data_IF_637368842764
#
_entry.id   IF_637368842764
#
_cell.length_a   1.000
_cell.length_b   1.000
_cell.length_c   1.000
_cell.angle_alpha   90.00
_cell.angle_beta   90.00
_cell.angle_gamma   90.00
#
_symmetry.space_group_name_H-M   'P 1'
#
loop_
_entity.id
_entity.type
_entity.pdbx_description
1 polymer ?
#
# COMPACT_ATOMS: atom_id res chain seq x y z
N UNK A 1 -7.62 4.36 46.40
CA UNK A 1 -6.65 3.38 45.22
C UNK A 1 -6.74 1.92 45.15
N UNK A 2 -8.24 1.37 45.19
CA UNK A 2 -8.42 0.15 44.76
C UNK A 2 -9.44 -0.20 43.76
N UNK A 3 -9.79 1.01 43.34
CA UNK A 3 -10.76 0.78 42.13
C UNK A 3 -10.50 0.75 40.48
N UNK A 4 -9.30 1.25 40.29
CA UNK A 4 -8.81 1.78 38.70
C UNK A 4 -8.20 0.06 38.50
N UNK A 5 -7.59 -0.83 39.25
CA UNK A 5 -6.87 -1.90 38.65
C UNK A 5 -8.19 -2.95 38.62
N UNK A 6 -9.45 -2.93 39.17
CA UNK A 6 -10.37 -4.06 38.53
C UNK A 6 -11.08 -3.85 37.04
N UNK A 7 -10.61 -2.69 36.56
CA UNK A 7 -11.18 -2.04 35.03
C UNK A 7 -10.41 -2.55 34.11
N UNK A 8 -9.21 -2.92 34.34
CA UNK A 8 -7.65 -3.56 33.34
C UNK A 8 -7.38 -4.69 33.48
N UNK A 9 -8.62 -5.45 33.95
CA UNK A 9 -8.70 -6.54 33.53
C UNK A 9 -9.34 -7.35 32.29
N UNK A 10 -9.72 -6.55 31.46
CA UNK A 10 -10.29 -7.13 30.26
C UNK A 10 -9.35 -6.90 28.73
N UNK A 11 -8.06 -6.47 29.65
CA UNK A 11 -6.64 -6.86 28.39
C UNK A 11 -6.24 -7.81 28.81
N UNK A 12 -6.55 -8.52 29.76
CA UNK A 12 -5.47 -9.71 30.27
C UNK A 12 -6.06 -10.68 29.21
N UNK A 13 -6.26 -11.10 28.05
CA UNK A 13 -6.58 -12.62 27.25
C UNK A 13 -5.84 -12.26 26.31
N UNK A 14 -5.37 -10.88 25.66
CA UNK A 14 -4.90 -10.74 24.59
C UNK A 14 -2.84 -10.82 24.99
N UNK A 15 -2.47 -10.98 26.14
CA UNK A 15 -1.94 -10.94 26.87
C UNK A 15 -0.46 -12.51 27.08
N UNK A 16 -2.23 -13.42 27.05
CA UNK A 16 -1.62 -14.74 27.33
C UNK A 16 -1.43 -15.41 25.94
N UNK A 17 -1.99 -14.69 24.66
CA UNK A 17 -1.16 -15.69 23.74
C UNK A 17 0.46 -15.53 23.62
N UNK A 18 1.36 -15.03 24.09
CA UNK A 18 2.38 -14.46 23.94
C UNK A 18 2.96 -14.96 25.50
N UNK A 19 3.05 -16.08 25.16
CA UNK A 19 4.08 -17.16 25.93
C UNK A 19 5.07 -17.27 25.20
N UNK A 20 6.54 -17.39 25.61
CA UNK A 20 7.80 -17.22 25.00
C UNK A 20 8.07 -18.50 24.25
N UNK A 21 8.18 -18.33 23.24
CA UNK A 21 9.02 -19.26 21.80
C UNK A 21 10.54 -18.82 22.20
N UNK A 22 11.63 -19.37 23.36
CA UNK A 22 13.00 -19.03 23.59
C UNK A 22 13.43 -19.16 22.33
N UNK A 23 14.22 -18.07 22.20
CA UNK A 23 15.67 -17.95 21.73
C UNK A 23 16.21 -18.93 20.84
N UNK A 24 16.67 -18.91 19.77
CA UNK A 24 17.60 -19.32 18.50
C UNK A 24 18.27 -17.55 18.23
N UNK A 25 19.65 -18.35 18.04
CA UNK A 25 20.44 -16.96 17.94
C UNK A 25 20.65 -16.38 16.66
N UNK A 26 21.67 -15.09 16.82
CA UNK A 26 21.54 -13.82 16.00
C UNK A 26 21.98 -15.25 14.66
N UNK A 27 21.13 -14.79 13.74
CA UNK A 27 21.47 -15.11 12.55
C UNK A 27 21.04 -14.11 11.91
N UNK A 28 22.55 -13.08 11.04
CA UNK A 28 23.16 -11.79 10.35
C UNK A 28 21.50 -12.34 9.01
N UNK A 29 20.51 -10.99 8.88
CA UNK A 29 19.65 -11.09 7.97
C UNK A 29 20.41 -11.51 6.44
N UNK A 30 19.97 -12.54 5.95
CA UNK A 30 20.40 -13.26 4.60
C UNK A 30 19.77 -11.64 4.43
N UNK A 31 20.81 -12.08 2.72
CA UNK A 31 20.30 -10.81 1.46
C UNK A 31 19.57 -11.07 1.19
N UNK A 32 18.31 -10.53 0.92
CA UNK A 32 17.42 -10.44 0.27
C UNK A 32 17.20 -10.90 -1.09
N UNK A 33 18.62 -11.40 -1.63
CA UNK A 33 18.94 -11.91 -2.77
C UNK A 33 18.47 -13.65 -2.96
N UNK A 34 18.67 -13.81 -1.59
CA UNK A 34 18.54 -15.74 -1.44
C UNK A 34 17.56 -16.34 -0.78
N UNK A 35 16.56 -15.07 -1.26
CA UNK A 35 15.03 -15.96 -0.49
C UNK A 35 15.24 -17.47 -1.21
N UNK A 36 15.53 -18.84 -0.85
CA UNK A 36 14.78 -19.76 -1.51
C UNK A 36 13.87 -20.18 -0.54
N UNK A 37 12.60 -19.92 -1.69
CA UNK A 37 11.44 -20.07 -1.36
C UNK A 37 11.19 -21.61 -1.06
N UNK A 38 10.85 -22.22 0.42
CA UNK A 38 10.35 -23.17 0.71
C UNK A 38 8.85 -22.91 1.40
N UNK A 39 8.17 -23.74 0.59
CA UNK A 39 7.41 -23.82 0.78
C UNK A 39 6.75 -24.63 2.12
N UNK A 40 6.36 -24.12 2.88
CA UNK A 40 6.30 -24.56 4.05
C UNK A 40 4.63 -25.13 4.63
N UNK A 41 4.26 -26.45 4.95
CA UNK A 41 2.94 -26.76 5.32
C UNK A 41 2.39 -25.72 6.26
N UNK A 42 3.33 -25.37 7.30
CA UNK A 42 2.82 -23.82 8.15
C UNK A 42 2.55 -22.82 7.49
N UNK A 43 3.62 -22.30 6.44
CA UNK A 43 3.19 -21.04 5.97
C UNK A 43 1.40 -21.17 4.80
N UNK A 44 1.20 -22.43 4.43
CA UNK A 44 0.04 -22.28 3.69
C UNK A 44 -1.35 -22.48 4.64
N UNK A 45 -0.89 -23.00 5.63
CA UNK A 45 -2.02 -22.52 6.54
C UNK A 45 -2.37 -21.55 7.13
N UNK A 46 -1.27 -20.70 7.57
CA UNK A 46 -1.67 -19.73 8.23
C UNK A 46 -1.81 -18.66 7.00
N UNK A 47 -1.69 -19.05 6.17
CA UNK A 47 -2.09 -17.64 5.07
C UNK A 47 -3.26 -18.03 4.46
N UNK A 48 -4.24 -19.51 4.57
CA UNK A 48 -5.22 -20.04 4.47
C UNK A 48 -6.25 -19.07 5.39
N UNK A 49 -5.72 -19.52 7.07
CA UNK A 49 -6.12 -19.15 8.19
C UNK A 49 -6.23 -17.11 8.04
N UNK A 50 -5.30 -16.55 7.11
CA UNK A 50 -5.05 -15.27 7.24
C UNK A 50 -6.34 -14.51 6.42
N UNK A 51 -6.41 -15.13 5.21
CA UNK A 51 -7.55 -15.53 4.12
C UNK A 51 -9.05 -15.25 4.31
N UNK A 52 -9.23 -16.36 5.22
CA UNK A 52 -10.34 -16.82 5.66
C UNK A 52 -10.54 -15.36 7.13
N UNK A 53 -9.80 -14.63 7.90
CA UNK A 53 -10.16 -13.96 8.37
C UNK A 53 -10.28 -12.94 7.77
N UNK A 54 -10.01 -12.14 7.01
CA UNK A 54 -9.56 -11.08 6.13
C UNK A 54 -11.36 -10.86 5.34
N UNK A 55 -11.57 -12.09 4.69
CA UNK A 55 -12.74 -12.33 4.37
C UNK A 55 -13.76 -12.36 5.81
N UNK A 56 -13.69 -12.90 6.81
CA UNK A 56 -14.93 -12.60 7.40
C UNK A 56 -14.53 -11.04 8.22
N UNK A 57 -13.72 -10.63 8.22
CA UNK A 57 -13.64 -9.26 8.72
C UNK A 57 -14.79 -8.56 7.44
N UNK A 58 -14.34 -8.93 6.14
CA UNK A 58 -15.14 -7.67 5.13
C UNK A 58 -16.90 -8.07 5.04
N UNK A 59 -17.12 -9.20 5.67
CA UNK A 59 -18.36 -10.13 5.44
C UNK A 59 -18.89 -9.46 6.74
N UNK A 60 -18.41 -9.17 7.98
CA UNK A 60 -18.85 -8.53 9.13
C UNK A 60 -19.26 -7.09 8.67
N UNK A 61 -18.65 -6.68 8.29
CA UNK A 61 -18.47 -5.12 7.97
C UNK A 61 -19.24 -4.82 6.30
N UNK A 62 -19.84 -5.89 5.99
CA UNK A 62 -20.77 -6.02 4.53
C UNK A 62 -22.02 -4.90 4.44
N UNK A 63 -22.60 -4.48 3.40
CA UNK A 63 -23.36 -4.03 3.32
C UNK A 63 -24.92 -4.50 3.38
N UNK A 64 -24.90 -5.67 2.94
CA UNK A 64 -25.96 -6.81 2.13
C UNK A 64 -25.19 -8.20 2.13
N UNK A 65 -25.11 -8.80 3.22
CA UNK A 65 -23.77 -10.08 3.24
C UNK A 65 -24.44 -11.51 1.92
N UNK A 66 -26.42 -10.89 2.13
CA UNK A 66 -26.82 -12.02 1.08
C UNK A 66 -26.54 -11.55 -0.35
N UNK A 67 -26.18 -10.55 -0.45
CA UNK A 67 -25.93 -10.10 -2.01
C UNK A 67 -24.56 -10.07 -2.59
N UNK A 68 -23.50 -10.95 -1.64
CA UNK A 68 -22.25 -11.09 -1.93
C UNK A 68 -21.83 -12.47 -3.21
N UNK A 69 -21.23 -11.79 -4.37
CA UNK A 69 -21.13 -12.44 -5.11
C UNK A 69 -19.88 -13.72 -4.68
N UNK A 70 -19.83 -14.25 -4.61
CA UNK A 70 -18.86 -15.31 -3.25
C UNK A 70 -18.15 -15.63 -5.40
N UNK A 71 -18.90 -15.85 -6.22
CA UNK A 71 -18.01 -16.28 -7.90
C UNK A 71 -16.83 -15.25 -8.19
N UNK A 72 -17.80 -13.84 -7.68
CA UNK A 72 -16.60 -12.58 -7.94
C UNK A 72 -15.43 -12.74 -7.26
N UNK A 73 -15.86 -13.16 -5.60
CA UNK A 73 -14.83 -13.21 -4.62
C UNK A 73 -13.53 -14.44 -4.85
N UNK A 74 -13.81 -15.53 -5.24
CA UNK A 74 -13.33 -17.23 -6.05
C UNK A 74 -12.77 -16.68 -6.82
N UNK A 75 -12.80 -16.11 -7.81
CA UNK A 75 -12.09 -15.30 -9.39
C UNK A 75 -11.42 -14.37 -8.79
N UNK A 76 -11.43 -13.61 -8.20
CA UNK A 76 -10.29 -12.39 -7.18
C UNK A 76 -9.23 -13.11 -6.73
N UNK A 77 -9.34 -13.95 -5.68
CA UNK A 77 -8.73 -14.57 -4.82
C UNK A 77 -7.55 -16.03 -5.84
N UNK A 78 -8.02 -16.64 -6.84
CA UNK A 78 -7.33 -17.22 -7.83
C UNK A 78 -6.97 -16.48 -9.02
N UNK A 79 -7.24 -15.28 -9.34
CA UNK A 79 -6.37 -14.09 -9.57
C UNK A 79 -5.33 -13.80 -8.89
N UNK A 80 -5.48 -13.32 -7.51
CA UNK A 80 -4.29 -13.27 -7.14
C UNK A 80 -3.15 -14.43 -7.11
N UNK A 81 -3.46 -15.01 -6.50
CA UNK A 81 -2.78 -16.26 -6.69
C UNK A 81 -2.29 -16.54 -7.83
N UNK A 82 -3.16 -17.18 -8.87
CA UNK A 82 -1.80 -17.14 -9.98
C UNK A 82 -0.94 -15.94 -10.43
N UNK A 83 -1.49 -14.79 -9.88
CA UNK A 83 -0.41 -13.55 -10.32
C UNK A 83 0.85 -13.80 -9.26
N UNK A 84 0.92 -14.10 -7.94
CA UNK A 84 1.99 -14.10 -6.87
C UNK A 84 2.72 -15.43 -7.68
N UNK A 85 1.70 -16.58 -7.97
CA UNK A 85 3.02 -18.04 -8.46
C UNK A 85 3.66 -17.40 -9.61
N UNK A 86 3.00 -16.85 -10.24
CA UNK A 86 3.59 -16.61 -11.49
C UNK A 86 4.45 -15.50 -11.84
N UNK A 87 4.44 -14.43 -10.51
CA UNK A 87 5.92 -13.63 -10.53
C UNK A 87 7.01 -13.99 -9.48
N UNK A 88 6.57 -15.41 -9.06
CA UNK A 88 7.55 -15.59 -7.63
C UNK A 88 8.30 -16.86 -8.37
N UNK A 89 7.70 -17.79 -9.36
CA UNK A 89 8.28 -18.98 -9.79
C UNK A 89 8.25 -19.24 -11.48
N UNK A 90 7.18 -18.24 -11.86
CA UNK A 90 7.43 -18.38 -13.15
C UNK A 90 8.08 -17.96 -14.03
N UNK A 91 9.28 -17.99 -14.75
CA UNK A 91 10.78 -17.84 -15.27
C UNK A 91 10.17 -16.37 -16.54
N UNK A 92 9.55 -16.35 -17.12
CA UNK A 92 9.18 -16.02 -18.46
C UNK A 92 8.20 -14.68 -17.48
N UNK A 93 7.32 -15.03 -16.65
CA UNK A 93 6.68 -14.13 -15.90
C UNK A 93 7.38 -12.95 -14.74
N UNK A 94 8.91 -13.69 -14.13
CA UNK A 94 9.72 -12.93 -13.32
C UNK A 94 10.46 -12.33 -14.25
N UNK A 95 10.91 -12.71 -15.71
CA UNK A 95 11.66 -11.50 -17.03
C UNK A 95 10.62 -10.73 -17.18
N UNK A 96 9.34 -10.32 -16.91
CA UNK A 96 8.71 -9.53 -17.58
C UNK A 96 8.91 -8.20 -16.52
N UNK A 97 8.17 -8.95 -15.27
CA UNK A 97 8.34 -8.16 -14.08
C UNK A 97 9.86 -7.17 -13.93
N UNK A 98 11.08 -8.21 -13.88
CA UNK A 98 12.63 -7.82 -14.26
C UNK A 98 12.61 -6.70 -15.42
N UNK A 99 11.95 -6.96 -16.36
CA UNK A 99 12.27 -6.14 -17.48
C UNK A 99 11.91 -4.62 -17.20
N UNK A 100 10.20 -4.60 -16.67
CA UNK A 100 9.70 -3.12 -16.04
C UNK A 100 10.11 -2.47 -15.04
N UNK A 101 10.94 -3.46 -13.88
CA UNK A 101 11.91 -3.24 -12.82
C UNK A 101 13.04 -2.59 -13.39
N UNK A 102 14.01 -2.92 -14.59
CA UNK A 102 14.93 -1.98 -14.98
C UNK A 102 14.50 -1.01 -15.34
N UNK A 103 13.43 -1.15 -16.33
CA UNK A 103 13.25 0.41 -16.44
C UNK A 103 12.92 1.08 -15.70
N UNK A 104 12.30 0.96 -14.48
CA UNK A 104 11.70 1.88 -13.49
C UNK A 104 13.20 2.30 -13.24
N UNK A 105 14.40 1.42 -12.55
CA UNK A 105 15.47 2.28 -12.41
C UNK A 105 15.98 2.87 -12.86
N UNK A 106 16.00 2.51 -14.07
CA UNK A 106 16.31 3.59 -15.40
C UNK A 106 16.45 5.10 -15.34
N UNK A 107 15.05 4.72 -15.41
CA UNK A 107 14.27 6.17 -15.13
C UNK A 107 14.79 7.05 -13.66
N UNK A 108 14.75 6.33 -13.04
CA UNK A 108 15.55 7.13 -11.23
C UNK A 108 17.15 7.24 -11.90
N UNK A 109 17.58 6.70 -12.32
CA UNK A 109 19.14 7.15 -13.22
C UNK A 109 18.92 8.44 -14.11
N UNK A 110 17.84 8.31 -14.53
CA UNK A 110 17.80 9.80 -15.51
C UNK A 110 17.31 11.16 -14.79
N UNK A 111 16.45 10.64 -13.37
CA UNK A 111 15.96 11.75 -12.90
C UNK A 111 17.23 12.01 -12.03
N UNK A 112 18.09 11.56 -11.47
CA UNK A 112 19.27 11.54 -11.05
C UNK A 112 19.95 13.33 -11.44
N UNK A 113 20.33 12.59 -13.05
CA UNK A 113 20.90 13.63 -13.36
C UNK A 113 20.66 14.52 -13.57
N UNK A 114 19.14 14.97 -13.84
CA UNK A 114 18.51 15.94 -13.84
C UNK A 114 18.44 16.81 -12.41
N UNK A 115 18.66 16.38 -11.29
CA UNK A 115 18.50 16.69 -9.72
C UNK A 115 20.64 16.94 -10.06
N UNK A 116 21.11 16.08 -10.07
CA UNK A 116 22.61 16.48 -9.86
C UNK A 116 22.65 17.80 -11.11
N UNK A 117 22.04 18.32 -12.18
CA UNK A 117 22.33 19.18 -12.60
C UNK A 117 21.46 20.41 -11.71
N UNK A 118 20.49 20.41 -11.44
CA UNK A 118 19.66 21.62 -10.56
C UNK A 118 20.20 21.87 -9.68
N UNK A 119 20.70 20.89 -8.66
CA UNK A 119 20.90 20.58 -7.29
C UNK A 119 22.57 20.54 -6.98
N UNK A 120 23.23 20.37 -8.00
CA UNK A 120 24.75 19.99 -7.57
C UNK A 120 24.82 19.11 -6.44
N UNK A 121 26.22 19.51 -5.71
CA UNK A 121 26.53 19.07 -4.78
C UNK A 121 25.40 18.35 -3.63
N UNK A 122 24.63 19.08 -3.46
CA UNK A 122 23.45 18.58 -2.71
C UNK A 122 22.91 17.26 -2.80
N UNK A 123 23.23 16.49 -3.95
CA UNK A 123 22.87 15.41 -4.33
C UNK A 123 23.90 14.46 -4.10
N UNK A 124 25.08 14.57 -3.57
CA UNK A 124 25.82 13.79 -3.46
C UNK A 124 25.55 13.60 -2.07
N UNK A 125 25.29 11.87 -1.75
CA UNK A 125 25.24 11.55 -0.23
C UNK A 125 26.55 11.60 0.55
N UNK A 126 27.79 11.79 0.09
CA UNK A 126 28.69 11.62 0.99
C UNK A 126 29.33 12.77 1.55
N UNK A 127 29.06 14.02 0.61
CA UNK A 127 28.93 15.41 1.11
C UNK A 127 27.97 15.80 2.13
N UNK A 128 26.66 15.72 1.64
CA UNK A 128 25.62 16.55 1.96
C UNK A 128 24.79 15.76 2.67
N UNK A 129 24.85 14.23 2.89
CA UNK A 129 24.23 13.09 3.57
C UNK A 129 22.98 12.74 3.08
N UNK A 130 22.17 11.46 3.30
CA UNK A 130 21.31 11.91 2.61
C UNK A 130 19.67 12.41 3.21
N UNK A 131 19.97 13.47 2.07
CA UNK A 131 18.29 14.41 2.14
C UNK A 131 17.21 13.84 1.26
N UNK A 132 16.12 13.64 2.02
CA UNK A 132 15.08 13.22 1.28
C UNK A 132 14.68 14.32 0.42
N UNK A 133 14.40 15.41 0.48
CA UNK A 133 13.68 16.41 -0.69
C UNK A 133 14.47 16.42 -1.51
N UNK A 134 16.14 15.85 -1.78
CA UNK A 134 16.71 16.10 -2.79
C UNK A 134 16.80 14.98 -3.70
N UNK A 135 16.68 14.18 -2.79
CA UNK A 135 16.77 12.37 -2.89
C UNK A 135 15.66 11.74 -4.02
N UNK A 136 14.17 11.93 -3.18
CA UNK A 136 13.26 11.55 -3.62
C UNK A 136 12.19 12.54 -4.53
N UNK A 137 12.19 13.73 -3.75
CA UNK A 137 10.91 14.54 -4.93
C UNK A 137 11.36 15.20 -6.06
N UNK A 138 12.53 14.93 -6.24
CA UNK A 138 12.65 15.10 -8.07
C UNK A 138 11.87 14.11 -9.06
N UNK A 139 12.08 12.70 -8.68
CA UNK A 139 11.53 11.60 -8.93
C UNK A 139 10.29 11.60 -9.08
N UNK A 140 9.03 12.25 -7.90
CA UNK A 140 7.93 12.28 -7.98
C UNK A 140 7.52 13.41 -9.34
N UNK A 141 8.45 14.68 -9.46
CA UNK A 141 7.94 15.56 -10.59
C UNK A 141 8.41 14.74 -11.54
N UNK A 142 9.65 13.93 -12.10
CA UNK A 142 9.89 13.89 -13.65
C UNK A 142 9.03 11.85 -13.88
N UNK A 143 8.74 11.67 -12.69
CA UNK A 143 7.76 10.35 -12.99
C UNK A 143 5.98 11.16 -13.60
N UNK A 144 5.48 12.02 -12.79
CA UNK A 144 4.26 12.98 -13.42
C UNK A 144 4.33 13.57 -14.87
N UNK A 145 5.79 13.85 -15.38
CA UNK A 145 5.96 13.99 -16.61
C UNK A 145 5.84 13.48 -17.70
N UNK A 146 6.91 12.07 -17.54
CA UNK A 146 6.84 11.13 -18.06
C UNK A 146 5.29 10.52 -18.26
N UNK A 147 4.96 10.22 -17.02
CA UNK A 147 3.43 9.79 -17.13
C UNK A 147 2.41 10.57 -18.41
N UNK A 148 2.38 11.52 -18.06
CA UNK A 148 1.81 12.50 -18.79
C UNK A 148 1.94 12.05 -19.98
N UNK A 149 3.52 11.97 -20.56
CA UNK A 149 3.71 12.11 -21.79
C UNK A 149 2.91 10.75 -22.39
N UNK A 150 3.31 9.54 -21.83
CA UNK A 150 2.95 8.72 -21.76
C UNK A 150 1.49 8.07 -22.44
N UNK A 151 0.62 8.84 -21.20
CA UNK A 151 -0.93 9.26 -21.14
C UNK A 151 -1.24 10.15 -23.06
N UNK A 152 -0.58 10.95 -23.10
CA UNK A 152 -0.84 11.88 -24.44
C UNK A 152 -0.36 10.82 -25.40
N UNK A 153 0.49 9.94 -25.42
CA UNK A 153 0.84 9.49 -26.59
C UNK A 153 -0.23 8.03 -26.65
N UNK A 154 -0.92 7.89 -25.82
CA UNK A 154 -1.94 6.54 -25.61
C UNK A 154 -1.14 5.26 -25.22
N UNK A 155 -0.09 5.25 -24.69
CA UNK A 155 0.36 3.84 -24.36
C UNK A 155 -0.02 3.25 -23.34
N UNK A 156 -0.50 4.26 -22.02
CA UNK A 156 -1.15 3.81 -21.11
C UNK A 156 -2.09 3.28 -21.46
N UNK A 157 -3.46 4.20 -21.84
CA UNK A 157 -4.79 3.24 -22.16
C UNK A 157 -4.53 2.74 -23.11
N UNK A 158 -3.58 1.67 -23.72
CA UNK A 158 -3.73 0.58 -24.34
C UNK A 158 -3.28 -0.44 -23.43
N UNK A 159 -2.45 -0.33 -22.18
CA UNK A 159 -2.39 -1.10 -21.31
C UNK A 159 -3.21 -1.21 -20.60
N UNK A 160 -3.87 -0.22 -20.12
CA UNK A 160 -5.20 -0.08 -19.10
C UNK A 160 -5.87 -1.12 -19.73
N UNK A 161 -6.24 -0.41 -20.94
CA UNK A 161 -7.63 -1.29 -22.02
C UNK A 161 -7.42 -3.16 -21.73
N UNK A 162 -6.20 -3.26 -22.10
CA UNK A 162 -5.77 -4.55 -22.19
C UNK A 162 -6.29 -5.61 -20.36
N UNK A 163 -5.55 -4.90 -19.66
CA UNK A 163 -5.83 -5.30 -18.11
C UNK A 163 -7.14 -5.10 -17.61
N UNK A 164 -8.15 -3.95 -17.93
CA UNK A 164 -9.49 -3.98 -17.61
C UNK A 164 -10.31 -4.97 -18.47
N UNK A 165 -9.84 -5.29 -19.34
CA UNK A 165 -10.50 -6.48 -20.58
C UNK A 165 -10.36 -7.83 -20.11
N UNK A 166 -9.05 -8.03 -18.84
CA UNK A 166 -8.67 -9.23 -18.63
C UNK A 166 -10.05 -8.86 -17.60
N UNK A 167 -10.28 -8.12 -17.07
CA UNK A 167 -10.97 -8.17 -15.64
C UNK A 167 -12.46 -8.04 -15.90
N UNK A 168 -12.68 -7.76 -16.37
CA UNK A 168 -13.99 -7.39 -16.95
C UNK A 168 -14.64 -9.05 -17.57
N UNK A 169 -13.76 -9.39 -18.18
CA UNK A 169 -14.48 -10.86 -18.55
C UNK A 169 -14.17 -11.60 -17.54
N UNK A 170 -13.21 -11.98 -16.71
CA UNK A 170 -12.93 -12.88 -16.06
C UNK A 170 -13.96 -12.68 -14.41
N UNK A 171 -13.77 -11.31 -14.18
CA UNK A 171 -14.81 -11.37 -12.91
C UNK A 171 -16.12 -10.63 -13.26
N UNK A 172 -16.65 -10.64 -14.28
CA UNK A 172 -17.85 -9.89 -14.75
C UNK A 172 -18.38 -8.37 -14.00
N UNK A 173 -17.59 -7.83 -14.13
CA UNK A 173 -17.53 -6.74 -13.29
C UNK A 173 -17.62 -5.75 -14.74
N UNK A 174 -18.25 -3.89 -14.28
CA UNK A 174 -17.86 -3.14 -15.27
C UNK A 174 -17.49 -3.07 -16.10
N UNK A 175 -17.21 -2.64 -17.50
CA UNK A 175 -15.79 -1.98 -18.09
C UNK A 175 -15.74 -0.99 -17.47
N UNK A 176 -16.25 0.13 -17.19
CA UNK A 176 -15.72 1.84 -16.11
C UNK A 176 -14.99 1.14 -15.11
N UNK A 177 -15.75 0.41 -14.34
CA UNK A 177 -14.64 0.37 -12.99
C UNK A 177 -13.83 -0.86 -13.16
N UNK A 178 -13.32 -1.76 -14.33
CA UNK A 178 -12.50 -2.09 -14.66
C UNK A 178 -11.52 -1.46 -14.82
N UNK A 179 -11.86 -0.50 -15.79
CA UNK A 179 -10.82 1.14 -16.37
C UNK A 179 -10.52 1.62 -15.37
N UNK A 180 -11.00 1.92 -14.41
CA UNK A 180 -10.41 2.84 -13.22
C UNK A 180 -9.19 1.93 -12.67
N UNK A 181 -9.86 0.87 -11.92
CA UNK A 181 -9.17 -0.03 -10.71
C UNK A 181 -7.73 -0.59 -11.95
N UNK A 182 -7.92 -0.56 -13.12
CA UNK A 182 -6.64 -1.37 -13.55
C UNK A 182 -5.76 0.22 -14.21
N UNK A 183 -6.84 1.00 -14.28
CA UNK A 183 -5.23 2.69 -14.05
C UNK A 183 -5.04 2.85 -13.10
N UNK A 184 -5.39 2.77 -12.27
CA UNK A 184 -4.64 2.98 -11.01
C UNK A 184 -3.61 2.08 -10.56
N UNK A 185 -3.13 1.12 -11.31
CA UNK A 185 -2.03 0.54 -11.22
C UNK A 185 -0.74 1.50 -11.29
N UNK A 186 -0.79 2.31 -12.67
CA UNK A 186 0.02 3.61 -13.36
C UNK A 186 -0.63 4.57 -12.52
N UNK A 187 -1.49 5.28 -12.53
CA UNK A 187 -2.38 6.04 -12.18
C UNK A 187 -2.16 6.96 -10.86
N UNK A 188 -2.03 7.89 -10.22
CA UNK A 188 -2.82 8.13 -8.92
C UNK A 188 -4.38 8.04 -8.93
N UNK A 189 -4.61 8.30 -7.67
CA UNK A 189 -5.92 7.80 -6.99
C UNK A 189 -7.00 8.91 -7.89
N UNK A 190 -6.65 9.87 -7.91
CA UNK A 190 -7.41 11.52 -8.54
C UNK A 190 -6.93 11.14 -10.04
N UNK A 191 -6.55 10.29 -10.58
CA UNK A 191 -5.70 11.01 -12.33
C UNK A 191 -7.04 9.47 -12.68
N UNK A 192 -6.72 8.42 -12.09
CA UNK A 192 -7.72 6.85 -12.94
C UNK A 192 -9.12 7.33 -13.29
N UNK A 193 -9.88 8.16 -12.06
CA UNK A 193 -11.16 8.27 -12.38
C UNK A 193 -11.10 9.24 -13.30
N UNK A 194 -10.56 10.22 -13.84
CA UNK A 194 -10.85 10.82 -15.23
C UNK A 194 -10.70 10.09 -16.53
N UNK A 195 -10.18 8.94 -16.39
CA UNK A 195 -10.58 8.05 -17.35
C UNK A 195 -11.85 7.61 -17.59
N UNK A 196 -12.91 7.60 -17.03
CA UNK A 196 -14.41 7.29 -17.26
C UNK A 196 -15.15 8.55 -16.79
N UNK A 197 -14.26 9.60 -16.42
CA UNK A 197 -15.27 10.84 -16.21
C UNK A 197 -16.93 11.16 -16.58
N UNK A 198 -17.00 10.99 -17.81
CA UNK A 198 -17.87 10.90 -18.82
C UNK A 198 -19.15 9.66 -18.32
N UNK A 199 -18.72 9.08 -17.19
CA UNK A 199 -19.53 7.88 -16.66
C UNK A 199 -19.89 7.57 -15.34
N UNK A 200 -18.73 8.42 -14.71
CA UNK A 200 -19.23 8.70 -12.96
C UNK A 200 -20.55 8.95 -12.73
N UNK A 201 -21.25 9.80 -13.61
CA UNK A 201 -23.05 10.34 -12.74
C UNK A 201 -23.42 9.18 -12.69
N UNK A 202 -23.61 8.04 -13.70
CA UNK A 202 -24.32 6.88 -14.15
C UNK A 202 -23.92 6.27 -13.57
N UNK A 203 -22.97 6.04 -12.92
CA UNK A 203 -22.59 4.62 -12.34
C UNK A 203 -22.96 4.09 -10.90
N UNK A 204 -23.31 2.86 -10.75
CA UNK A 204 -24.02 2.34 -9.23
C UNK A 204 -23.30 2.60 -8.28
N UNK A 205 -23.38 2.54 -6.57
CA UNK A 205 -23.29 2.92 -6.05
C UNK A 205 -22.13 1.60 -5.50
N UNK A 206 -22.36 1.17 -5.95
CA UNK A 206 -21.28 -0.50 -6.21
C UNK A 206 -20.10 -0.29 -7.07
N UNK A 207 -20.43 0.63 -8.25
CA UNK A 207 -19.21 1.04 -9.01
C UNK A 207 -18.57 1.70 -8.26
N UNK A 208 -19.01 3.09 -7.86
CA UNK A 208 -18.32 3.96 -7.46
C UNK A 208 -17.66 3.28 -6.00
N UNK A 209 -17.98 3.03 -5.45
CA UNK A 209 -16.99 2.50 -4.24
C UNK A 209 -16.31 1.38 -4.89
N UNK A 210 -16.05 1.23 -5.93
CA UNK A 210 -14.66 0.26 -6.09
C UNK A 210 -14.06 0.90 -7.05
N UNK A 211 -14.16 2.24 -7.66
CA UNK A 211 -13.47 2.81 -7.76
C UNK A 211 -12.95 3.93 -6.50
N UNK A 212 -13.20 4.36 -5.83
CA UNK A 212 -12.70 4.13 -4.39
C UNK A 212 -11.55 3.81 -4.01
N UNK A 213 -11.91 1.81 -3.87
CA UNK A 213 -11.34 1.04 -3.26
C UNK A 213 -10.43 1.00 -3.89
N UNK A 214 -10.45 1.07 -5.36
CA UNK A 214 -9.39 0.93 -6.29
C UNK A 214 -8.00 2.20 -6.33
N UNK A 215 -8.50 3.27 -5.85
CA UNK A 215 -7.66 4.58 -5.68
C UNK A 215 -6.75 4.11 -4.20
N UNK A 216 -7.47 3.45 -3.42
CA UNK A 216 -6.69 3.11 -1.96
C UNK A 216 -5.76 2.38 -2.27
N UNK A 217 -6.27 1.20 -2.93
CA UNK A 217 -5.25 -0.11 -3.02
C UNK A 217 -4.08 0.25 -3.90
N UNK A 218 -4.03 0.66 -4.39
CA UNK A 218 -2.72 1.06 -5.26
C UNK A 218 -2.20 2.60 -5.20
N UNK A 219 -0.78 2.44 -5.75
CA UNK A 219 -0.05 3.90 -5.13
C UNK A 219 0.63 4.45 -7.10
N UNK A 220 0.56 5.35 -7.23
CA UNK A 220 1.08 6.25 -8.70
C UNK A 220 2.46 5.82 -8.65
N UNK A 221 2.73 5.98 -9.81
CA UNK A 221 3.82 5.39 -10.59
C UNK A 221 5.52 6.06 -9.89
N UNK A 222 5.30 7.58 -9.94
CA UNK A 222 6.02 8.39 -9.52
C UNK A 222 6.33 7.97 -7.91
N UNK A 223 5.44 7.89 -6.75
CA UNK A 223 5.02 7.50 -5.85
C UNK A 223 6.26 5.89 -5.16
N UNK A 224 5.93 5.31 -6.50
CA UNK A 224 6.57 3.72 -6.39
C UNK A 224 8.12 4.14 -6.77
N UNK A 225 8.37 4.71 -7.28
CA UNK A 225 9.69 4.85 -7.96
C UNK A 225 10.71 5.69 -6.17
N UNK A 226 9.71 6.17 -5.57
CA UNK A 226 10.42 7.02 -4.43
C UNK A 226 10.45 5.68 -3.27
N UNK A 227 9.49 4.58 -3.10
CA UNK A 227 9.57 3.12 -2.66
C UNK A 227 11.09 2.89 -2.72
N UNK A 228 11.06 2.57 -3.96
CA UNK A 228 12.28 1.64 -4.53
C UNK A 228 13.92 2.25 -4.10
N UNK A 229 13.57 3.13 -4.43
CA UNK A 229 14.90 4.08 -3.28
C UNK A 229 15.07 4.32 -2.28
N UNK A 230 13.91 4.07 -1.30
CA UNK A 230 13.77 4.00 0.50
C UNK A 230 14.44 2.51 0.72
N UNK A 231 13.48 1.61 0.27
CA UNK A 231 13.99 -0.19 -0.01
C UNK A 231 15.23 -0.86 -0.21
N UNK A 232 15.30 -0.02 -1.55
CA UNK A 232 16.70 -0.40 -2.57
C UNK A 232 18.03 0.28 -1.77
N UNK A 233 17.56 1.32 -1.07
CA UNK A 233 19.12 2.44 -0.92
C UNK A 233 19.72 2.45 -2.10
N UNK A 234 21.59 2.35 -2.34
CA UNK A 234 22.12 2.58 -3.31
C UNK A 234 22.67 0.92 -3.93
N UNK A 235 22.28 0.12 -3.70
CA UNK A 235 22.09 -1.38 -3.49
C UNK A 235 21.62 -1.66 -5.29
N UNK A 236 21.60 -1.40 -6.63
CA UNK A 236 21.65 -1.75 -7.51
C UNK A 236 20.03 -3.05 -7.32
N UNK A 237 20.77 -4.04 -6.78
CA UNK A 237 20.52 -5.72 -6.75
C UNK A 237 19.41 -5.36 -5.78
N UNK A 238 19.33 -4.81 -4.53
CA UNK A 238 18.11 -4.25 -3.87
C UNK A 238 17.08 -3.51 -4.55
N UNK A 239 17.45 -2.73 -5.09
CA UNK A 239 16.55 -1.78 -5.84
C UNK A 239 16.05 -2.40 -6.87
N UNK A 240 16.26 -3.61 -7.77
CA UNK A 240 15.34 -4.42 -8.70
C UNK A 240 14.53 -5.48 -7.71
N UNK A 241 15.09 -5.94 -6.55
CA UNK A 241 14.21 -6.99 -5.70
C UNK A 241 12.84 -6.34 -5.63
N UNK A 242 12.85 -5.12 -4.75
CA UNK A 242 12.20 -4.20 -4.87
C UNK A 242 11.21 -3.74 -5.87
N UNK A 243 11.69 -3.20 -6.40
CA UNK A 243 11.15 -2.73 -7.54
C UNK A 243 10.19 -3.54 -8.64
N UNK A 244 10.44 -5.27 -8.05
CA UNK A 244 10.12 -6.38 -8.82
C UNK A 244 8.61 -6.58 -7.38
N UNK A 245 8.90 -6.74 -6.52
CA UNK A 245 7.55 -6.95 -5.45
C UNK A 245 6.64 -5.35 -5.50
N UNK A 246 7.35 -4.63 -5.58
CA UNK A 246 6.16 -3.05 -5.80
C UNK A 246 5.45 -2.91 -6.56
N UNK A 247 6.06 -3.59 -7.78
CA UNK A 247 5.28 -3.52 -9.06
C UNK A 247 4.14 -4.66 -9.06
N UNK A 248 4.62 -5.80 -8.32
CA UNK A 248 3.52 -7.21 -8.29
C UNK A 248 2.80 -6.99 -7.32
N UNK A 249 2.73 -5.81 -5.76
CA UNK A 249 1.83 -5.37 -4.92
C UNK A 249 0.51 -4.52 -5.49
N UNK A 250 0.82 -3.57 -6.93
CA UNK A 250 0.47 -2.79 -7.29
C UNK A 250 -0.55 -3.32 -8.48
N UNK A 251 -0.22 -4.39 -9.25
CA UNK A 251 -0.97 -5.29 -9.99
C UNK A 251 -1.88 -6.83 -9.17
N UNK A 252 -1.46 -6.89 -8.42
CA UNK A 252 -2.14 -7.78 -6.88
C UNK A 252 -3.74 -7.25 -6.35
N UNK A 253 -3.02 -5.93 -6.48
CA UNK A 253 -4.06 -5.00 -5.31
C UNK A 253 -5.22 -4.70 -6.56
N UNK A 254 -5.09 -5.07 -7.80
CA UNK A 254 -6.69 -4.61 -8.33
C UNK A 254 -7.55 -5.64 -8.45
N UNK A 255 -7.29 -7.40 -8.58
CA UNK A 255 -8.01 -7.91 -7.94
C UNK A 255 -8.54 -8.04 -6.01
N UNK A 256 -7.73 -8.03 -5.73
CA UNK A 256 -7.95 -7.68 -4.21
C UNK A 256 -8.96 -6.59 -3.69
N UNK A 257 -8.94 -5.52 -4.48
CA UNK A 257 -9.78 -4.04 -4.65
C UNK A 257 -11.37 -4.41 -5.17
N UNK A 258 -11.58 -5.52 -6.01
CA UNK A 258 -12.41 -6.13 -6.59
C UNK A 258 -13.00 -6.96 -5.47
N UNK A 259 -12.28 -7.88 -5.19
CA UNK A 259 -12.76 -8.85 -3.90
C UNK A 259 -13.24 -8.18 -2.79
N UNK A 260 -12.88 -7.45 -2.30
CA UNK A 260 -12.90 -6.67 -0.84
C UNK A 260 -14.06 -5.44 -0.96
N UNK A 261 -14.14 -4.88 -2.31
CA UNK A 261 -15.64 -3.74 -2.47
C UNK A 261 -16.81 -4.65 -3.00
N UNK A 262 -16.62 -5.80 -4.20
CA UNK A 262 -17.98 -6.67 -4.31
C UNK A 262 -18.26 -7.37 -2.62
N UNK A 263 -17.43 -7.15 -1.69
CA UNK A 263 -18.17 -7.69 -0.28
C UNK A 263 -18.48 -6.95 0.20
N UNK A 264 -17.75 -5.69 0.65
CA UNK A 264 -18.25 -4.56 1.63
C UNK A 264 -19.88 -3.96 1.02
N UNK A 265 -19.71 -3.75 -0.30
CA UNK A 265 -20.47 -2.81 -1.14
C UNK A 265 -21.17 -3.69 -1.85
N UNK A 266 -21.67 -4.87 -1.58
CA UNK A 266 -22.35 -5.65 -3.28
C UNK A 266 -23.29 -5.20 -4.61
N UNK A 267 -22.89 -5.83 -5.70
CA UNK A 267 -23.59 -5.05 -6.39
C UNK A 267 -25.01 -5.42 -7.08
N UNK A 268 -25.93 -4.73 -7.02
CA UNK A 268 -27.21 -5.06 -7.06
C UNK A 268 -28.18 -5.03 -8.14
N UNK A 269 -27.01 -3.97 -9.25
CA UNK A 269 -27.66 -3.62 -9.99
C UNK A 269 -26.91 -4.80 -11.64
N UNK A 270 -27.13 -4.57 -12.19
CA UNK A 270 -26.94 -5.45 -14.35
C UNK A 270 -25.91 -3.77 -14.61
N UNK A 271 -24.65 -4.68 -14.90
CA UNK A 271 -23.19 -4.36 -15.21
C UNK A 271 -23.32 -3.82 -16.51
N UNK A 272 -22.44 -2.45 -16.99
CA UNK A 272 -22.75 -2.68 -18.55
C UNK A 272 -21.05 -2.93 -18.31
N UNK A 273 -20.84 -4.29 -19.80
CA UNK A 273 -19.51 -4.69 -20.05
C UNK A 273 -18.70 -3.64 -20.83
N UNK A 274 -19.30 -3.19 -21.39
CA UNK A 274 -18.58 -2.00 -22.17
C UNK A 274 -17.56 -1.22 -21.57
N UNK A 275 -15.90 -1.40 -22.51
CA UNK A 275 -15.04 -0.69 -22.27
C UNK A 275 -14.82 0.55 -22.89
N UNK A 276 -15.38 1.73 -22.46
CA UNK A 276 -14.96 3.42 -23.43
C UNK A 276 -14.01 3.77 -22.83
N UNK A 277 -13.01 4.31 -23.36
CA UNK A 277 -12.04 5.51 -22.66
C UNK A 277 -12.21 6.83 -23.10
N UNK A 278 -12.25 8.01 -22.36
CA UNK A 278 -12.25 9.19 -22.90
C UNK A 278 -10.87 9.44 -23.94
N UNK A 279 -12.11 10.14 -24.29
CA UNK A 279 -10.97 10.43 -25.45
C UNK A 279 -10.04 12.23 -24.93
N UNK A 280 -10.66 12.30 -23.77
CA UNK A 280 -9.56 13.98 -23.17
C UNK A 280 -7.99 13.75 -23.36
N UNK A 281 -7.80 14.26 -23.89
CA UNK A 281 -6.83 14.51 -24.06
C UNK A 281 -5.89 15.68 -23.14
N UNK A 282 -4.13 14.92 -22.22
CA UNK A 282 -3.77 15.64 -21.30
C UNK A 282 -3.16 16.94 -21.80
N UNK A 283 -3.12 17.56 -23.11
CA UNK A 283 -1.95 18.19 -23.68
C UNK A 283 -2.61 18.63 -24.46
N UNK A 284 -2.20 20.00 -25.52
CA UNK A 284 -2.23 19.59 -26.90
C UNK A 284 -1.22 19.39 -27.88
N UNK A 285 -0.04 19.54 -26.98
CA UNK A 285 1.27 18.62 -28.28
C UNK A 285 1.70 18.01 -26.96
N UNK A 286 3.23 17.09 -27.25
CA UNK A 286 4.09 16.64 -26.68
C UNK A 286 4.25 17.65 -25.57
N UNK A 287 5.00 18.87 -25.93
CA UNK A 287 5.55 19.94 -24.92
C UNK A 287 4.35 19.99 -23.92
N UNK A 288 3.35 20.65 -24.47
CA UNK A 288 2.29 20.79 -23.46
C UNK A 288 2.16 19.87 -22.16
N UNK A 289 1.79 18.25 -22.65
CA UNK A 289 1.54 16.93 -21.94
C UNK A 289 2.75 16.92 -20.96
N UNK A 290 4.04 17.14 -21.65
CA UNK A 290 5.65 17.30 -20.08
C UNK A 290 4.92 18.32 -19.58
N UNK A 291 4.56 19.40 -19.71
CA UNK A 291 4.59 20.79 -18.75
C UNK A 291 3.26 20.80 -18.01
N UNK A 292 2.59 20.25 -18.51
CA UNK A 292 1.20 20.07 -17.37
C UNK A 292 2.02 18.68 -16.39
N UNK A 293 2.58 17.64 -16.95
CA UNK A 293 2.63 16.91 -15.89
C UNK A 293 3.52 17.36 -15.18
N UNK A 294 4.94 17.76 -15.68
CA UNK A 294 5.77 18.50 -14.47
C UNK A 294 5.45 19.39 -13.60
N UNK A 295 4.27 20.38 -14.35
CA UNK A 295 3.63 21.02 -12.95
C UNK A 295 2.72 20.47 -12.19
N UNK A 296 2.07 19.23 -12.22
CA UNK A 296 1.42 18.85 -11.62
C UNK A 296 2.61 17.71 -10.12
N UNK A 297 3.41 17.53 -11.32
CA UNK A 297 4.61 16.35 -9.95
C UNK A 297 5.47 17.46 -9.41
N UNK A 298 5.51 18.58 -9.40
CA UNK A 298 5.75 19.74 -8.08
C UNK A 298 4.92 20.33 -7.16
N UNK A 299 3.89 20.19 -7.80
CA UNK A 299 2.00 19.97 -6.59
C UNK A 299 2.30 18.84 -5.74
N UNK A 300 2.51 18.00 -6.45
CA UNK A 300 2.63 16.79 -5.84
C UNK A 300 3.62 16.28 -4.86
N UNK A 301 4.66 16.77 -5.05
CA UNK A 301 6.39 16.96 -4.68
C UNK A 301 5.94 17.62 -3.38
N UNK A 302 6.16 19.00 -3.59
CA UNK A 302 5.12 19.93 -2.33
C UNK A 302 4.25 19.44 -1.38
N UNK A 303 3.62 18.42 -2.13
CA UNK A 303 2.43 18.74 -0.92
C UNK A 303 3.13 17.20 -0.21
N UNK A 304 3.86 16.70 -1.25
CA UNK A 304 4.47 15.11 -0.35
C UNK A 304 5.07 15.53 1.00
N UNK A 305 6.59 16.68 0.69
CA UNK A 305 7.02 17.67 1.31
C UNK A 305 6.82 18.19 3.12
N UNK A 306 5.51 18.38 2.28
CA UNK A 306 4.61 19.50 3.78
C UNK A 306 3.93 18.33 4.54
N UNK A 307 3.19 17.54 4.30
CA UNK A 307 2.69 16.64 4.81
C UNK A 307 3.86 15.29 5.81
N UNK A 308 4.74 14.85 5.04
CA UNK A 308 5.70 14.00 5.82
C UNK A 308 6.08 15.37 6.93
N UNK A 309 6.26 16.44 6.98
CA UNK A 309 7.11 17.11 7.98
C UNK A 309 6.06 17.67 8.88
N UNK A 310 4.74 17.94 8.32
CA UNK A 310 3.53 18.41 9.23
C UNK A 310 3.10 16.37 10.13
N UNK A 311 2.80 15.65 9.97
CA UNK A 311 2.82 14.35 10.32
C UNK A 311 4.37 13.42 11.05
N UNK A 312 4.89 14.37 10.92
CA UNK A 312 6.84 13.44 11.49
C UNK A 312 6.19 14.47 12.54
N UNK A 313 6.26 15.51 13.00
CA UNK A 313 5.47 16.51 13.90
C UNK A 313 4.91 16.59 15.21
N UNK A 314 3.48 15.99 14.53
CA UNK A 314 2.57 15.53 15.06
C UNK A 314 2.94 13.99 15.92
N UNK A 315 3.42 13.32 15.41
CA UNK A 315 3.99 11.93 15.76
C UNK A 315 5.27 12.11 16.65
N UNK A 316 6.57 13.30 17.03
CA UNK A 316 6.84 13.50 17.61
C UNK A 316 6.38 14.32 18.91
N UNK A 317 5.12 15.20 18.57
CA UNK A 317 4.41 15.28 19.90
C UNK A 317 3.65 14.44 20.39
N UNK A 318 2.81 13.38 19.67
CA UNK A 318 2.02 12.69 20.22
C UNK A 318 2.83 11.29 21.23
N UNK A 319 3.97 11.39 20.68
CA UNK A 319 4.95 10.45 21.18
C UNK A 319 5.87 11.44 22.26
N UNK A 320 5.47 12.75 22.90
CA UNK A 320 6.12 13.40 23.85
C UNK A 320 5.36 13.24 25.30
N UNK A 321 4.00 13.26 24.31
CA UNK A 321 2.86 12.91 25.39
C UNK A 321 2.34 12.07 25.85
N UNK A 322 2.63 10.81 25.14
CA UNK A 322 2.14 9.41 25.64
C UNK A 322 3.70 9.05 26.90
N UNK A 323 4.95 9.74 26.07
CA UNK A 323 5.99 9.16 26.79
C UNK A 323 5.75 10.01 28.18
N UNK A 324 5.37 11.15 28.49
CA UNK A 324 5.10 12.02 29.86
C UNK A 324 4.46 11.19 30.33
N UNK A 325 2.83 10.89 30.34
CA UNK A 325 2.03 9.78 30.33
C UNK A 325 2.52 8.85 30.91
N UNK A 326 2.59 8.03 30.34
CA UNK A 326 3.59 6.55 30.62
C UNK A 326 4.64 7.08 31.95
N UNK A 327 5.49 7.73 32.06
CA UNK A 327 6.49 8.37 32.86
C UNK A 327 5.72 8.79 34.33
N UNK A 328 4.54 9.80 34.21
CA UNK A 328 3.76 9.75 35.27
C UNK A 328 2.90 8.69 36.41
N UNK A 329 2.51 7.87 35.51
CA UNK A 329 1.64 6.46 35.63
C UNK A 329 2.62 5.26 36.06
N UNK A 330 3.93 5.11 35.79
CA UNK A 330 4.60 4.07 35.81
C UNK A 330 4.64 3.00 35.20
N UNK A 331 3.96 3.54 34.03
CA UNK A 331 3.87 3.06 32.62
C UNK A 331 4.97 2.31 31.96
N UNK A 332 5.93 3.08 31.69
CA UNK A 332 6.83 3.09 30.89
C UNK A 332 7.89 1.85 31.67
N UNK A 333 7.94 1.80 32.60
CA UNK A 333 8.61 0.85 33.59
C UNK A 333 8.31 -0.56 33.41
N UNK A 334 6.73 -0.36 33.62
CA UNK A 334 5.79 -1.91 33.53
C UNK A 334 6.01 -2.04 31.57
N UNK A 335 5.58 -1.06 30.86
CA UNK A 335 6.24 -1.56 29.22
C UNK A 335 7.72 -2.23 29.21
N UNK A 336 9.06 -1.75 29.94
CA UNK A 336 10.11 -2.21 30.01
C UNK A 336 10.37 -3.12 30.61
N UNK A 337 9.58 -4.11 31.44
CA UNK A 337 9.78 -4.67 32.09
C UNK A 337 9.00 -6.22 31.09
N UNK A 338 7.76 -6.26 30.65
CA UNK A 338 6.61 -6.80 29.90
C UNK A 338 7.43 -7.08 28.87
N UNK A 339 8.37 -6.30 28.18
CA UNK A 339 8.69 -6.22 26.66
C UNK A 339 10.23 -7.13 26.85
N UNK A 340 10.23 -7.34 27.97
CA UNK A 340 11.74 -7.47 28.14
C UNK A 340 12.90 -6.56 27.59
N UNK A 341 12.58 -5.01 27.70
CA UNK A 341 13.38 -4.06 27.19
C UNK A 341 13.31 -3.43 25.89
N UNK A 342 13.04 -4.30 24.93
CA UNK A 342 12.43 -4.21 23.66
C UNK A 342 11.42 -2.82 23.55
N UNK A 343 10.69 -2.58 24.32
CA UNK A 343 9.85 -1.05 24.15
C UNK A 343 10.19 -0.78 25.59
N UNK A 344 10.81 0.21 25.81
CA UNK A 344 11.40 1.27 26.61
C UNK A 344 10.18 2.04 27.29
N UNK A 345 9.29 2.87 26.71
CA UNK A 345 8.16 4.04 26.61
C UNK A 345 7.14 3.67 25.91
N UNK A 346 5.74 4.20 26.82
CA UNK A 346 4.96 4.68 26.02
C UNK A 346 4.74 5.19 24.35
N UNK A 347 4.61 4.69 23.54
CA UNK A 347 4.30 5.98 22.03
C UNK A 347 3.73 4.81 21.45
N UNK A 348 3.24 6.14 20.07
CA UNK A 348 2.69 5.54 19.19
C UNK A 348 2.73 4.25 18.25
N UNK A 349 4.12 4.01 18.43
CA UNK A 349 4.50 2.49 17.39
C UNK A 349 4.04 1.95 18.53
N UNK A 350 4.05 1.72 20.06
CA UNK A 350 3.71 0.68 20.60
C UNK A 350 2.37 0.50 20.44
N UNK A 351 1.70 1.48 20.57
CA UNK A 351 -0.20 1.04 20.92
C UNK A 351 -0.30 0.94 19.48
N UNK A 352 -0.29 1.28 18.00
CA UNK A 352 -0.16 0.74 17.01
C UNK A 352 0.22 -0.56 16.65
N UNK A 353 1.62 -1.20 17.09
CA UNK A 353 2.23 -2.16 17.19
C UNK A 353 1.33 -2.86 17.94
N UNK A 354 1.06 -3.22 19.19
CA UNK A 354 0.34 -4.18 19.60
C UNK A 354 -1.45 -4.10 19.62
N UNK A 355 -1.90 -3.91 19.43
CA UNK A 355 -3.47 -2.96 18.79
C UNK A 355 -3.60 -3.61 17.69
N UNK A 356 -2.51 -3.81 16.78
CA UNK A 356 -2.78 -4.51 15.45
C UNK A 356 -1.93 -6.04 15.32
N UNK A 357 -0.93 -6.12 16.07
CA UNK A 357 -0.17 -7.32 16.13
C UNK A 357 -0.96 -8.81 15.99
N UNK A 358 -2.04 -8.76 16.77
CA UNK A 358 -3.11 -9.97 16.41
C UNK A 358 -3.77 -10.00 14.88
N UNK A 359 -3.79 -9.14 14.43
CA UNK A 359 -4.14 -9.21 12.92
C UNK A 359 -2.99 -9.86 11.72
N UNK A 360 -1.36 -8.83 12.44
CA UNK A 360 -0.25 -9.33 11.94
C UNK A 360 -0.16 -10.93 11.97
N UNK A 361 -0.15 -11.57 13.31
CA UNK A 361 -0.04 -13.15 13.45
C UNK A 361 -1.42 -13.70 12.32
N UNK A 362 -2.40 -13.49 12.09
CA UNK A 362 -3.55 -13.86 11.40
C UNK A 362 -3.02 -14.05 9.96
N UNK A 363 -2.37 -12.66 9.46
CA UNK A 363 -2.28 -13.19 8.45
C UNK A 363 -0.98 -13.57 7.85
N UNK A 364 -0.19 -14.06 8.70
CA UNK A 364 1.55 -14.57 8.60
C UNK A 364 2.38 -14.09 8.55
N UNK A 365 2.39 -13.03 9.11
CA UNK A 365 3.76 -12.57 10.13
C UNK A 365 4.50 -13.39 10.96
N UNK A 366 5.78 -13.21 10.86
CA UNK A 366 6.57 -13.97 11.94
C UNK A 366 6.26 -13.43 13.70
N UNK A 367 6.06 -14.50 14.32
CA UNK A 367 5.48 -13.75 15.78
C UNK A 367 6.69 -12.79 16.49
N UNK A 368 7.82 -12.78 15.92
CA UNK A 368 9.12 -11.60 16.29
C UNK A 368 8.62 -10.42 15.57
N UNK A 369 8.07 -10.64 14.75
CA UNK A 369 8.28 -9.55 13.42
C UNK A 369 6.65 -8.63 13.70
N UNK A 370 5.67 -8.93 14.40
CA UNK A 370 4.34 -8.67 14.69
C UNK A 370 3.89 -7.42 14.83
N UNK A 371 4.94 -7.02 15.91
CA UNK A 371 4.42 -5.70 16.34
C UNK A 371 5.18 -4.62 15.73
N UNK A 372 6.18 -4.91 14.86
CA UNK A 372 6.87 -3.72 13.77
C UNK A 372 5.96 -4.03 12.93
N UNK A 373 5.40 -4.63 12.36
CA UNK A 373 4.57 -4.94 10.82
C UNK A 373 3.31 -4.37 11.50
N UNK A 374 2.50 -4.32 12.61
CA UNK A 374 1.56 -3.99 13.07
C UNK A 374 1.43 -2.03 13.47
N UNK A 375 2.65 -1.99 14.05
CA UNK A 375 3.21 -0.57 14.23
C UNK A 375 3.17 0.35 12.27
N UNK A 376 3.89 -0.28 11.75
CA UNK A 376 3.57 0.02 9.90
C UNK A 376 2.60 0.59 9.60
N UNK A 377 1.62 -0.68 9.52
CA UNK A 377 0.58 -0.67 9.10
C UNK A 377 -0.66 0.62 10.38
N UNK A 378 -0.57 0.23 11.44
CA UNK A 378 -1.20 1.64 12.30
C UNK A 378 -0.40 3.01 11.47
N UNK A 379 0.65 3.42 11.31
CA UNK A 379 1.00 4.62 10.87
C UNK A 379 0.27 4.64 9.38
N UNK A 380 0.56 3.35 7.99
CA UNK A 380 -0.19 4.01 7.31
C UNK A 380 -1.31 4.64 7.31
N UNK A 381 -1.96 3.30 8.30
CA UNK A 381 -3.88 4.39 8.56
C UNK A 381 -4.23 5.13 8.91
N UNK A 382 -3.53 5.79 9.85
CA UNK A 382 -3.26 6.94 10.61
C UNK A 382 -2.55 7.99 9.93
N UNK A 383 -1.84 7.83 9.12
CA UNK A 383 -0.71 8.78 8.36
C UNK A 383 -0.76 9.07 6.98
N UNK A 384 0.24 8.20 6.46
CA UNK A 384 1.04 7.93 5.01
C UNK A 384 1.28 6.51 4.62
N UNK A 385 1.32 6.14 3.83
CA UNK A 385 2.44 4.90 3.28
C UNK A 385 3.53 5.48 3.28
N UNK A 386 3.94 6.80 2.90
CA UNK A 386 5.06 7.37 2.68
C UNK A 386 5.56 6.84 4.20
N UNK A 387 5.02 7.48 5.34
CA UNK A 387 5.76 7.44 6.66
C UNK A 387 5.98 5.83 6.95
N UNK A 388 5.14 4.82 6.31
CA UNK A 388 5.52 3.39 7.17
C UNK A 388 6.48 3.28 6.16
N UNK A 389 6.82 3.59 4.94
CA UNK A 389 7.93 3.12 3.53
C UNK A 389 9.29 3.62 4.93
N UNK A 390 9.54 4.52 4.99
CA UNK A 390 10.31 5.26 5.85
C UNK A 390 10.95 4.41 7.16
N UNK A 391 9.99 4.71 7.57
CA UNK A 391 9.85 3.48 9.28
C UNK A 391 10.39 2.19 8.46
N UNK A 392 9.74 1.61 7.55
CA UNK A 392 9.94 -0.35 7.46
C UNK A 392 11.50 -0.35 6.61
N UNK A 393 12.09 1.17 5.92
CA UNK A 393 13.69 1.21 5.55
C UNK A 393 14.55 1.12 6.75
N UNK A 394 14.24 1.94 7.76
CA UNK A 394 14.94 2.39 8.94
C UNK A 394 15.00 1.24 9.96
N UNK A 395 13.72 0.35 10.29
CA UNK A 395 13.75 -0.83 10.59
C UNK A 395 14.69 -2.24 9.74
N UNK A 396 14.39 -2.46 8.41
CA UNK A 396 15.24 -3.00 8.03
C UNK A 396 16.79 -2.61 8.22
N UNK A 397 17.34 -1.73 8.05
CA UNK A 397 18.79 -1.13 8.11
C UNK A 397 19.09 -1.80 9.57
N UNK A 398 18.42 -1.22 10.36
CA UNK A 398 18.73 -1.38 12.53
C UNK A 398 18.55 -2.87 12.32
N UNK A 399 18.06 -3.81 11.21
CA UNK A 399 18.18 -5.35 11.63
C UNK A 399 17.24 -5.46 12.71
N UNK A 400 15.73 -5.06 12.63
CA UNK A 400 15.16 -5.42 13.85
C UNK A 400 13.88 -6.01 12.85
N UNK A 401 13.64 -6.98 11.81
CA UNK A 401 13.13 -7.68 11.49
C UNK A 401 13.57 -9.16 11.91
N UNK A 402 13.30 -10.57 12.22
CA UNK A 402 14.03 -11.65 12.48
C UNK A 402 13.43 -12.04 10.99
N UNK A 403 13.19 -11.87 10.26
CA UNK A 403 12.34 -13.02 8.49
C UNK A 403 12.80 -11.61 7.70
N UNK A 404 13.46 -12.19 6.48
CA UNK A 404 13.12 -11.55 5.40
C UNK A 404 11.67 -11.69 4.92
N UNK A 405 10.74 -12.37 5.08
CA UNK A 405 9.61 -12.94 4.41
C UNK A 405 8.68 -11.78 4.82
N UNK A 406 8.91 -11.29 6.21
CA UNK A 406 8.43 -9.83 7.73
C UNK A 406 8.56 -8.74 6.42
N UNK A 407 9.81 -8.38 6.30
CA UNK A 407 10.14 -7.59 5.20
C UNK A 407 8.93 -7.45 3.58
N UNK A 408 9.19 -8.06 3.22
CA UNK A 408 8.57 -8.60 1.82
C UNK A 408 7.08 -8.22 2.29
N UNK A 409 6.36 -8.99 3.21
CA UNK A 409 5.20 -8.25 3.29
C UNK A 409 4.38 -7.39 3.75
N UNK A 410 5.38 -6.78 4.35
CA UNK A 410 5.36 -5.40 5.19
C UNK A 410 5.43 -4.41 4.00
N UNK A 411 6.23 -4.59 2.56
CA UNK A 411 6.17 -4.02 1.01
C UNK A 411 5.20 -4.15 0.67
N UNK A 412 4.31 -5.77 0.64
CA UNK A 412 2.96 -5.44 -0.14
C UNK A 412 1.69 -4.87 0.73
N UNK A 413 1.66 -4.94 2.08
CA UNK A 413 0.43 -4.41 2.58
C UNK A 413 0.78 -2.67 2.65
N UNK A 414 1.75 -1.91 3.17
CA UNK A 414 2.47 -0.81 2.93
C UNK A 414 1.81 0.01 1.31
N UNK A 415 1.83 -1.27 0.45
CA UNK A 415 1.68 -0.58 -0.82
C UNK A 415 0.01 -0.21 -0.89
N UNK A 416 -0.06 1.09 -1.27
CA UNK A 416 -1.20 1.52 -1.25
C UNK A 416 -2.01 2.87 -0.74
N UNK A 417 -2.66 3.68 -1.14
CA UNK A 417 -2.88 5.16 -0.57
C UNK A 417 -4.50 4.89 0.38
N UNK A 418 -4.49 3.74 1.35
CA UNK A 418 -5.10 3.49 2.22
C UNK A 418 -4.97 4.07 3.66
N UNK A 419 -5.13 5.41 3.80
CA UNK A 419 -5.19 6.10 5.05
C UNK A 419 -6.11 7.03 5.23
N UNK A 420 -6.37 7.81 6.23
CA UNK A 420 -7.27 8.69 6.37
C UNK A 420 -7.36 10.22 5.34
N UNK A 421 -6.25 10.52 5.36
CA UNK A 421 -5.91 11.48 4.11
C UNK A 421 -6.47 11.36 2.75
N UNK A 422 -6.60 10.49 2.37
CA UNK A 422 -6.88 9.50 1.00
C UNK A 422 -8.24 9.61 0.91
N UNK A 423 -8.93 9.68 2.08
CA UNK A 423 -10.48 9.49 1.95
C UNK A 423 -10.99 11.45 1.53
N UNK A 424 -10.25 12.09 2.43
CA UNK A 424 -10.37 13.47 1.80
C UNK A 424 -9.75 13.99 0.37
N UNK A 425 -8.55 13.50 -0.36
CA UNK A 425 -8.53 13.35 -1.59
C UNK A 425 -9.26 12.83 -2.50
N UNK A 426 -10.02 12.01 -2.57
CA UNK A 426 -10.89 11.14 -3.32
C UNK A 426 -12.08 12.00 -3.39
N UNK A 427 -12.85 12.13 -1.83
CA UNK A 427 -13.78 13.27 -2.06
C UNK A 427 -13.34 14.27 -2.77
N UNK A 428 -12.17 14.67 -2.70
CA UNK A 428 -12.22 16.43 -3.30
C UNK A 428 -12.04 16.17 -4.91
N UNK A 429 -11.25 15.37 -5.30
CA UNK A 429 -10.49 14.83 -6.36
C UNK A 429 -11.55 14.06 -7.52
N UNK A 430 -12.26 13.18 -7.15
CA UNK A 430 -13.58 12.01 -7.61
C UNK A 430 -14.84 13.15 -7.82
N UNK A 431 -15.05 13.47 -6.82
CA UNK A 431 -15.96 14.69 -6.19
C UNK A 431 -16.06 15.74 -6.80
N UNK A 432 -14.97 16.21 -7.26
CA UNK A 432 -15.12 17.23 -8.35
C UNK A 432 -15.27 17.34 -9.85
N UNK A 433 -15.26 15.81 -10.14
CA UNK A 433 -15.09 15.03 -11.39
C UNK A 433 -16.91 14.80 -11.46
N UNK A 434 -17.56 14.34 -10.32
CA UNK A 434 -18.66 14.16 -10.44
C UNK A 434 -19.70 14.61 -8.88
N UNK A 435 -19.59 15.59 -9.34
CA UNK A 435 -20.39 16.94 -7.77
C UNK A 435 -21.68 15.92 -7.38
N UNK A 436 -22.74 15.00 -7.85
CA UNK A 436 -23.67 14.45 -7.87
C UNK A 436 -23.52 13.18 -6.60
N UNK A 437 -22.09 12.80 -6.94
CA UNK A 437 -21.67 11.44 -6.07
C UNK A 437 -21.22 11.64 -4.97
N UNK A 438 -20.50 13.09 -4.65
CA UNK A 438 -19.98 13.82 -3.57
C UNK A 438 -20.57 13.36 -2.07
N UNK A 439 -21.70 13.10 -1.99
CA UNK A 439 -22.45 12.46 -0.54
C UNK A 439 -21.98 10.92 -0.78
N UNK A 440 -22.34 10.45 -1.33
CA UNK A 440 -21.71 8.86 -1.59
C UNK A 440 -20.23 9.06 -1.81
N UNK A 441 -20.07 9.50 -1.78
CA UNK A 441 -18.06 9.28 -1.69
C UNK A 441 -17.57 9.69 -0.30
N UNK A 442 -18.62 10.92 0.19
CA UNK A 442 -17.84 10.76 1.72
C UNK A 442 -18.73 9.39 2.66
N UNK A 443 -19.56 9.28 2.39
CA UNK A 443 -20.30 8.27 3.52
C UNK A 443 -19.76 6.69 3.43
N UNK A 444 -18.94 6.61 1.93
CA UNK A 444 -17.81 5.66 1.52
C UNK A 444 -16.47 5.53 1.75
N UNK A 445 -15.90 6.77 2.67
CA UNK A 445 -15.02 6.68 2.50
C UNK A 445 -14.24 5.59 3.79
N UNK A 446 -14.70 5.68 5.10
CA UNK A 446 -13.98 4.60 5.70
C UNK A 446 -14.49 2.95 5.14
N UNK A 447 -15.24 2.88 4.49
CA UNK A 447 -15.42 1.57 4.02
C UNK A 447 -14.68 1.47 2.86
N UNK A 448 -13.91 2.44 2.01
CA UNK A 448 -12.96 2.50 1.13
C UNK A 448 -11.63 2.19 2.35
N UNK A 449 -11.66 2.98 2.98
CA UNK A 449 -10.10 2.97 3.66
C UNK A 449 -9.93 1.36 4.26
N UNK A 450 -10.95 0.88 4.74
CA UNK A 450 -11.17 -0.88 5.25
C UNK A 450 -11.05 -1.60 3.59
N UNK A 451 -11.71 -1.24 3.24
CA UNK A 451 -11.39 -2.10 1.89
C UNK A 451 -10.28 -2.50 1.17
N UNK A 452 -9.69 -1.01 0.97
CA UNK A 452 -8.29 -0.79 0.55
C UNK A 452 -6.96 -1.51 1.58
N UNK A 453 -7.39 -1.66 2.72
CA UNK A 453 -6.33 -1.97 3.95
C UNK A 453 -6.95 -3.30 3.81
N UNK A 454 -7.69 -3.70 3.60
CA UNK A 454 -7.98 -5.18 3.63
C UNK A 454 -7.69 -5.93 2.39
N UNK A 455 -7.13 -5.35 1.23
CA UNK A 455 -7.04 -5.75 -0.50
C UNK A 455 -5.26 -5.92 0.11
N UNK A 456 -4.48 -4.63 0.19
CA UNK A 456 -3.29 -4.47 0.66
C UNK A 456 -2.94 -5.36 1.40
N UNK A 457 -3.41 -6.10 2.54
CA UNK A 457 -2.94 -7.00 3.78
C UNK A 457 -3.49 -8.41 2.42
N UNK A 458 -4.79 -8.65 1.96
CA UNK A 458 -4.66 -9.96 0.99
C UNK A 458 -3.10 -10.16 0.39
N UNK A 459 -2.86 -9.53 0.15
CA UNK A 459 -1.39 -9.77 -0.96
C UNK A 459 -0.69 -9.52 -0.42
N UNK A 460 -0.23 -9.30 0.66
CA UNK A 460 0.72 -9.68 1.52
C UNK A 460 0.60 -10.83 1.95
N UNK A 461 -0.66 -11.49 2.21
CA UNK A 461 -1.16 -12.67 2.92
C UNK A 461 -0.43 -14.06 1.97
N UNK A 462 -1.09 -13.69 0.57
CA UNK A 462 -1.06 -14.55 -0.43
C UNK A 462 0.76 -14.63 -0.70
N UNK A 463 1.09 -13.51 -0.59
CA UNK A 463 2.80 -13.80 -1.35
C UNK A 463 3.78 -14.45 -0.11
N UNK A 464 3.26 -13.93 1.29
CA UNK A 464 3.91 -14.50 2.51
C UNK A 464 3.00 -16.17 2.48
N UNK A 465 2.62 -16.75 2.40
CA UNK A 465 2.02 -18.13 2.32
C UNK A 465 2.90 -18.84 1.05
N UNK A 466 3.37 -18.17 -0.03
CA UNK A 466 4.56 -18.65 -1.04
C UNK A 466 5.80 -18.49 -0.70
N UNK A 467 6.13 -17.57 -0.14
CA UNK A 467 7.38 -17.32 0.46
C UNK A 467 8.13 -18.45 1.62
N UNK A 468 7.05 -18.79 2.13
CA UNK A 468 7.40 -19.57 3.34
C UNK A 468 7.68 -18.81 4.87
#
# INVERSE_FOLDING_TARGET
MSGVLKKACWLLPVLFVVSPVLAQQGGGIQSAANIESHISFMSVFRGLLGIVSLLAIAWLFSKDRKAISWKVVGIGLAMQLVLAVGILYVPAVQAIFEFFGKIFIRILDFTRDGSIFLLGDLMDTTKAGYIFAFQVLPTIIFFSALTSLLFYLGIIQKVVYAMAWVMTKLMNISGMESLSVAGNIFLGQTEAPLMIKEYLDDMSPSEIFLVMTGGMVTIAGGVLAAYISFLGGEDPVQRLIFAKHLLAASVMAAPGAVVFAKMLVPQTRQVNNNIQISKNKVGKNILDAISNGAAEGVKLAVNVAGMLLVFVAFIAFANYLFTKFGSLTGVNEWIAQVTDGRSKELNLQFILGYAISPLMWLIGIAPQDMIHAGSLLGQKIIMTEFIGYVDLANLKAAGAFAQTKSVIMCTYFLCGFANFASIGIQIGGIGGLTPKNKPLLAQFGMRALLAGTLASLLSATVVGMIIG
#
